data_IF_738857660099
#
_entry.id   IF_738857660099
#
_cell.length_a   1.000
_cell.length_b   1.000
_cell.length_c   1.000
_cell.angle_alpha   90.00
_cell.angle_beta   90.00
_cell.angle_gamma   90.00
#
_symmetry.space_group_name_H-M   'P 1'
#
loop_
_entity.id
_entity.type
_entity.pdbx_description
1 polymer ?
#
# COMPACT_ATOMS: atom_id res chain seq x y z
N UNK A 1 -1.62 -60.47 -10.08
CA UNK A 1 -0.42 -61.10 -11.65
C UNK A 1 0.21 -59.28 -12.14
N UNK A 2 1.53 -59.86 -11.58
CA UNK A 2 2.17 -58.07 -11.87
C UNK A 2 3.13 -58.40 -12.91
N UNK A 3 2.97 -57.84 -14.04
CA UNK A 3 4.12 -57.94 -15.67
C UNK A 3 5.14 -57.18 -15.07
N UNK A 4 6.17 -58.09 -14.68
CA UNK A 4 7.72 -57.84 -14.87
C UNK A 4 8.34 -57.93 -15.77
N UNK A 5 9.06 -56.33 -16.31
CA UNK A 5 9.91 -56.67 -17.34
C UNK A 5 11.48 -55.88 -16.91
N UNK A 6 11.78 -57.59 -17.62
CA UNK A 6 13.86 -57.83 -17.09
C UNK A 6 14.24 -56.95 -18.00
N UNK A 7 15.47 -55.87 -17.44
CA UNK A 7 16.43 -55.20 -18.30
C UNK A 7 17.41 -56.98 -18.35
N UNK A 8 18.59 -56.79 -19.08
CA UNK A 8 19.62 -57.77 -19.63
C UNK A 8 20.76 -57.24 -19.07
N UNK A 9 21.76 -58.13 -17.81
CA UNK A 9 22.62 -57.68 -17.86
C UNK A 9 23.99 -57.10 -18.61
N UNK A 10 24.94 -56.17 -18.30
CA UNK A 10 26.38 -56.25 -18.62
C UNK A 10 26.50 -55.37 -18.83
N UNK A 11 27.78 -54.13 -18.11
CA UNK A 11 28.24 -53.16 -18.52
C UNK A 11 28.75 -52.29 -17.13
N UNK A 12 29.66 -52.31 -16.95
CA UNK A 12 29.95 -51.42 -15.64
C UNK A 12 30.35 -50.17 -16.30
N UNK A 13 29.73 -49.18 -15.70
CA UNK A 13 29.91 -47.62 -15.72
C UNK A 13 30.93 -47.45 -14.80
N UNK A 14 32.19 -47.16 -15.81
CA UNK A 14 33.97 -46.58 -15.12
C UNK A 14 33.22 -45.73 -14.33
N UNK A 15 34.01 -45.28 -12.68
CA UNK A 15 34.18 -44.40 -11.52
C UNK A 15 35.18 -43.16 -12.57
N UNK A 16 34.46 -42.00 -13.09
CA UNK A 16 35.05 -40.76 -12.96
C UNK A 16 35.82 -40.53 -11.89
N UNK A 17 36.79 -40.23 -11.52
CA UNK A 17 37.73 -39.40 -10.95
C UNK A 17 37.07 -38.30 -10.23
N UNK A 18 37.18 -37.92 -8.52
CA UNK A 18 36.49 -36.57 -8.18
C UNK A 18 37.34 -35.35 -8.51
N UNK A 19 37.30 -34.51 -8.96
CA UNK A 19 38.59 -33.42 -9.21
C UNK A 19 38.20 -32.96 -8.12
N UNK A 20 39.63 -33.02 -7.44
CA UNK A 20 40.39 -31.36 -6.32
C UNK A 20 39.51 -30.03 -6.40
N UNK A 21 39.22 -29.39 -5.60
CA UNK A 21 38.68 -28.01 -5.52
C UNK A 21 40.13 -27.63 -5.85
N UNK A 22 39.94 -26.32 -6.65
CA UNK A 22 40.77 -25.83 -6.94
C UNK A 22 40.42 -24.34 -5.92
N UNK A 23 42.28 -23.69 -5.25
CA UNK A 23 42.26 -22.73 -4.35
C UNK A 23 41.92 -21.74 -5.77
N UNK A 24 41.04 -20.57 -4.93
CA UNK A 24 40.67 -19.96 -5.74
C UNK A 24 41.82 -18.53 -5.19
N UNK A 25 42.75 -18.40 -5.24
CA UNK A 25 43.80 -17.23 -5.08
C UNK A 25 43.20 -15.85 -5.15
N UNK A 26 42.20 -15.62 -5.06
CA UNK A 26 41.49 -14.63 -5.10
C UNK A 26 41.79 -13.18 -4.42
N UNK A 27 42.72 -12.39 -4.26
CA UNK A 27 42.57 -10.97 -3.50
C UNK A 27 41.43 -10.06 -3.98
N UNK A 28 41.03 -10.40 -2.78
CA UNK A 28 39.87 -9.80 -2.61
C UNK A 28 39.41 -7.87 -2.52
N UNK A 29 39.76 -7.33 -3.90
CA UNK A 29 39.49 -5.97 -4.39
C UNK A 29 38.62 -5.27 -2.77
N UNK A 30 38.58 -4.62 -2.67
CA UNK A 30 37.81 -4.06 -1.61
C UNK A 30 36.35 -3.55 -2.11
N UNK A 31 35.41 -4.21 -1.64
CA UNK A 31 34.18 -3.57 -2.07
C UNK A 31 34.29 -1.75 -2.00
N UNK A 32 34.29 -1.01 -2.78
CA UNK A 32 33.84 0.39 -2.45
C UNK A 32 32.27 0.31 -2.25
N UNK A 33 32.08 0.93 -0.74
CA UNK A 33 30.75 0.77 -0.36
C UNK A 33 30.01 1.55 -1.50
N UNK A 34 29.18 1.54 -2.65
CA UNK A 34 28.20 2.23 -2.88
C UNK A 34 27.22 3.47 -1.96
N UNK A 35 27.67 4.43 -1.44
CA UNK A 35 26.86 5.23 -1.20
C UNK A 35 25.49 4.59 -1.69
N UNK A 36 24.40 4.21 -0.98
CA UNK A 36 22.99 4.48 -1.78
C UNK A 36 22.72 6.12 -1.74
N UNK A 37 22.35 6.31 -3.16
CA UNK A 37 22.10 7.77 -3.50
C UNK A 37 20.83 7.55 -3.42
N UNK A 38 19.92 7.43 -2.14
CA UNK A 38 18.41 7.40 -2.12
C UNK A 38 17.72 8.29 -3.24
N UNK A 39 17.02 7.58 -4.45
CA UNK A 39 16.49 8.38 -5.24
C UNK A 39 14.97 9.09 -4.91
N UNK A 40 14.18 9.44 -5.93
CA UNK A 40 12.83 9.88 -5.54
C UNK A 40 12.01 9.02 -4.93
N UNK A 41 12.35 7.65 -5.36
CA UNK A 41 11.28 6.25 -5.09
C UNK A 41 11.45 5.53 -3.39
N UNK A 42 12.70 6.38 -3.08
CA UNK A 42 12.98 6.18 -1.74
C UNK A 42 12.67 7.72 -0.46
N UNK A 43 10.98 7.48 -0.32
CA UNK A 43 10.57 8.78 0.56
C UNK A 43 11.07 8.61 1.83
N UNK A 44 11.50 10.18 2.17
CA UNK A 44 12.71 10.75 3.40
C UNK A 44 11.59 10.78 4.37
N UNK A 45 10.97 10.46 5.91
CA UNK A 45 10.76 11.06 6.52
C UNK A 45 9.18 9.89 6.55
N UNK A 46 7.76 10.25 7.20
CA UNK A 46 6.86 9.46 7.86
C UNK A 46 5.82 9.40 6.49
N UNK A 47 5.78 8.01 5.93
CA UNK A 47 4.06 8.51 4.68
C UNK A 47 2.91 8.51 5.39
N UNK A 48 2.34 9.61 4.80
CA UNK A 48 0.63 10.13 5.47
C UNK A 48 -0.11 8.86 4.95
N UNK A 49 -0.54 8.83 3.88
CA UNK A 49 -1.15 7.78 3.56
C UNK A 49 -0.77 6.18 4.38
N UNK A 50 0.16 5.94 4.64
CA UNK A 50 0.10 4.37 5.48
C UNK A 50 -0.22 4.93 6.70
N UNK A 51 -0.36 6.38 7.70
CA UNK A 51 -1.03 6.19 8.37
C UNK A 51 -2.73 6.07 8.31
N UNK A 52 -2.95 6.61 7.27
CA UNK A 52 -4.45 6.46 7.04
C UNK A 52 -4.52 5.19 6.32
N UNK A 53 -3.99 3.96 5.77
CA UNK A 53 -4.05 2.66 5.99
C UNK A 53 -4.24 2.00 7.11
N UNK A 54 -3.07 2.44 8.54
CA UNK A 54 -3.06 1.28 9.30
C UNK A 54 -4.22 2.18 9.62
N UNK A 55 -4.96 3.61 9.94
CA UNK A 55 -6.35 3.49 10.56
C UNK A 55 -7.31 2.69 10.25
N UNK A 56 -7.28 2.35 8.75
CA UNK A 56 -8.69 0.92 8.01
C UNK A 56 -8.14 -0.21 8.53
N UNK A 57 -7.04 -0.50 8.58
CA UNK A 57 -6.56 -2.05 8.87
C UNK A 57 -6.67 -2.37 10.77
N UNK A 58 -6.38 -1.45 11.21
CA UNK A 58 -6.56 -1.43 12.52
C UNK A 58 -8.32 -1.79 13.18
N UNK A 59 -9.06 -0.99 12.15
CA UNK A 59 -11.06 -0.97 12.18
C UNK A 59 -10.92 -2.43 11.48
N UNK A 60 -10.60 -3.11 11.17
CA UNK A 60 -10.93 -3.98 10.41
C UNK A 60 -10.24 -5.31 10.91
N UNK A 61 -9.04 -5.29 11.49
CA UNK A 61 -8.06 -5.99 13.02
C UNK A 61 -9.50 -6.45 14.02
N UNK A 62 -10.12 -4.94 14.57
CA UNK A 62 -11.00 -5.26 15.77
C UNK A 62 -12.23 -5.87 15.57
N UNK A 63 -12.80 -5.68 13.73
CA UNK A 63 -13.65 -6.60 13.26
C UNK A 63 -13.76 -7.63 13.16
N UNK A 64 -12.75 -8.51 12.83
CA UNK A 64 -12.68 -9.71 12.23
C UNK A 64 -12.00 -10.77 14.07
N UNK A 65 -11.54 -9.99 14.88
CA UNK A 65 -10.73 -10.79 15.83
C UNK A 65 -11.34 -10.80 17.64
N UNK A 66 -12.65 -11.56 17.82
CA UNK A 66 -12.80 -12.00 19.08
C UNK A 66 -11.21 -11.43 20.24
N UNK A 67 -11.83 -10.55 21.17
CA UNK A 67 -10.95 -10.19 21.72
C UNK A 67 -9.62 -9.36 21.90
N UNK A 68 -9.79 -8.92 20.45
CA UNK A 68 -9.22 -7.51 20.57
C UNK A 68 -10.25 -6.20 20.09
N UNK A 69 -12.03 -6.10 20.82
CA UNK A 69 -13.03 -5.69 20.73
C UNK A 69 -12.62 -4.30 21.91
N UNK A 70 -11.45 -4.45 22.47
CA UNK A 70 -11.67 -3.53 23.84
C UNK A 70 -10.95 -2.10 23.06
N UNK A 71 -12.30 -0.98 23.97
CA UNK A 71 -12.18 0.67 23.67
C UNK A 71 -11.00 1.19 22.88
N UNK A 72 -9.43 0.71 23.35
CA UNK A 72 -8.31 1.48 23.10
C UNK A 72 -8.45 1.54 21.58
N UNK A 73 -8.81 0.10 21.07
CA UNK A 73 -8.18 -0.28 19.66
C UNK A 73 -8.76 0.73 18.50
N UNK A 74 -10.24 0.93 19.15
CA UNK A 74 -11.05 1.86 18.27
C UNK A 74 -9.77 3.53 18.33
N UNK A 75 -9.68 3.84 19.49
CA UNK A 75 -8.91 5.05 19.53
C UNK A 75 -7.51 4.75 19.08
N UNK A 76 -6.66 3.74 19.38
CA UNK A 76 -6.05 3.51 17.85
C UNK A 76 -5.64 3.78 16.40
N UNK A 77 -7.01 3.31 15.94
CA UNK A 77 -7.54 3.99 14.57
C UNK A 77 -7.67 5.15 14.48
N UNK A 78 -8.36 6.04 15.25
CA UNK A 78 -8.43 7.26 15.23
C UNK A 78 -7.37 8.33 15.61
N UNK A 79 -6.15 7.77 15.61
CA UNK A 79 -4.91 8.57 16.25
C UNK A 79 -4.24 8.79 14.63
N UNK A 80 -3.93 7.69 14.04
CA UNK A 80 -3.31 7.90 12.68
C UNK A 80 -3.86 8.70 12.16
N UNK A 81 -5.06 8.58 11.91
CA UNK A 81 -6.17 9.37 10.99
C UNK A 81 -6.00 10.67 11.01
N UNK A 82 -6.25 11.11 12.58
CA UNK A 82 -6.34 12.40 12.73
C UNK A 82 -5.14 13.18 12.83
N UNK A 83 -3.99 12.36 13.19
CA UNK A 83 -2.72 12.91 12.52
C UNK A 83 -2.62 13.50 11.51
N UNK A 84 -2.91 12.12 10.30
CA UNK A 84 -2.56 12.33 8.96
C UNK A 84 -3.19 13.81 8.02
N UNK A 85 -4.45 13.71 8.80
CA UNK A 85 -5.48 14.80 8.58
C UNK A 85 -4.84 16.46 9.28
N UNK A 86 -4.02 16.61 10.06
CA UNK A 86 -3.54 17.34 10.56
C UNK A 86 -2.42 17.86 10.09
N UNK A 87 -1.68 17.02 10.16
CA UNK A 87 0.01 17.44 9.57
C UNK A 87 0.27 16.96 8.36
N UNK A 88 -0.71 16.49 6.67
CA UNK A 88 -0.26 15.44 5.67
C UNK A 88 -1.71 16.35 4.94
N UNK A 89 -2.86 16.83 5.41
CA UNK A 89 -4.05 17.51 4.43
C UNK A 89 -3.42 18.98 3.87
N UNK A 90 -4.04 19.46 3.05
CA UNK A 90 -3.97 20.90 2.33
C UNK A 90 -5.46 21.06 2.93
N UNK A 91 -5.03 22.25 3.46
CA UNK A 91 -6.76 23.06 3.81
C UNK A 91 -6.99 24.01 2.88
N UNK A 92 -6.32 24.34 1.98
CA UNK A 92 -7.04 25.31 1.29
C UNK A 92 -7.06 24.57 -0.32
N UNK A 93 -6.40 23.81 -0.57
CA UNK A 93 -6.58 22.82 -2.40
C UNK A 93 -6.89 21.37 -1.94
N UNK A 94 -6.87 21.11 -0.53
CA UNK A 94 -7.03 19.59 -0.74
C UNK A 94 -5.76 18.75 -1.21
N UNK A 95 -6.15 17.34 -0.89
CA UNK A 95 -4.89 16.63 -1.05
C UNK A 95 -4.27 16.04 0.06
N UNK A 96 -3.35 15.15 0.05
CA UNK A 96 -2.16 14.93 1.16
C UNK A 96 -0.60 14.71 0.64
N UNK A 97 -0.13 15.58 1.72
CA UNK A 97 1.13 15.95 1.04
C UNK A 97 2.00 13.76 1.22
N UNK A 98 2.91 13.58 0.48
CA UNK A 98 3.36 12.32 0.48
C UNK A 98 3.75 12.08 2.08
N UNK A 99 4.98 12.73 2.16
CA UNK A 99 5.62 12.61 3.91
C UNK A 99 5.89 14.10 4.46
N UNK A 100 5.99 13.66 5.92
CA UNK A 100 6.64 14.66 6.60
C UNK A 100 7.69 14.47 7.71
N UNK A 101 8.35 14.99 8.49
CA UNK A 101 9.77 14.99 8.99
C UNK A 101 8.72 14.44 10.60
N UNK A 102 9.89 14.09 11.55
CA UNK A 102 9.40 13.68 12.96
C UNK A 102 8.69 14.51 13.75
N UNK A 103 9.06 16.11 13.00
CA UNK A 103 8.23 17.06 13.63
C UNK A 103 6.65 17.74 13.12
N UNK A 104 6.46 16.62 11.97
CA UNK A 104 5.39 17.41 11.66
C UNK A 104 5.57 17.45 10.33
N UNK A 105 6.32 18.30 9.39
CA UNK A 105 6.42 19.07 8.81
C UNK A 105 6.84 18.37 7.11
N UNK A 106 5.92 18.80 6.19
CA UNK A 106 6.18 18.70 4.99
C UNK A 106 7.37 18.22 4.19
N UNK A 107 7.50 16.99 3.77
CA UNK A 107 9.17 16.82 3.16
C UNK A 107 8.88 16.61 1.55
N UNK A 108 8.32 16.13 1.81
CA UNK A 108 7.63 15.55 -0.26
C UNK A 108 6.19 16.22 -0.33
N UNK A 109 5.84 17.30 -1.19
CA UNK A 109 4.66 17.79 -0.80
C UNK A 109 3.89 17.40 -2.28
N UNK A 110 4.72 16.11 -3.39
CA UNK A 110 3.69 15.36 -4.17
C UNK A 110 3.07 15.18 -3.28
N UNK A 111 1.44 14.26 -4.37
CA UNK A 111 0.16 13.90 -4.06
C UNK A 111 0.30 12.77 -4.92
N UNK A 112 0.00 11.56 -4.03
CA UNK A 112 0.24 10.68 -4.00
C UNK A 112 -1.23 10.01 -4.68
N UNK A 113 -1.59 9.11 -5.12
CA UNK A 113 -3.09 9.03 -5.75
C UNK A 113 -3.48 8.07 -4.32
N UNK A 114 -2.68 7.14 -3.84
CA UNK A 114 -2.95 5.66 -3.27
C UNK A 114 -3.37 6.33 -1.74
N UNK A 115 -2.38 7.33 -1.31
CA UNK A 115 -3.00 8.48 0.10
C UNK A 115 -4.70 8.73 -0.29
N UNK A 116 -4.64 9.19 -0.91
CA UNK A 116 -6.48 9.53 -0.92
C UNK A 116 -7.13 8.07 -0.85
N UNK A 117 -6.82 7.44 -1.86
CA UNK A 117 -7.50 6.31 -1.66
C UNK A 117 -7.96 5.33 -0.49
N UNK A 118 -6.37 5.16 -0.15
CA UNK A 118 -6.47 5.08 1.65
C UNK A 118 -7.04 6.08 2.60
N UNK A 119 -7.12 7.42 2.10
CA UNK A 119 -8.13 8.20 2.98
C UNK A 119 -9.80 7.98 3.15
N UNK A 120 -9.46 7.07 2.24
CA UNK A 120 -11.45 7.26 1.61
C UNK A 120 -11.86 6.25 2.23
N UNK A 121 -10.45 4.66 2.34
CA UNK A 121 -11.41 4.04 3.02
C UNK A 121 -11.42 3.79 4.55
N UNK A 122 -10.09 5.07 5.07
CA UNK A 122 -9.87 4.83 6.70
C UNK A 122 -11.09 5.79 6.64
N UNK A 123 -11.83 6.64 6.23
CA UNK A 123 -12.63 7.71 6.50
C UNK A 123 -13.95 6.46 6.65
N UNK A 124 -14.59 6.15 5.99
CA UNK A 124 -16.05 5.13 6.20
C UNK A 124 -15.61 4.04 6.84
N UNK A 125 -14.18 3.41 7.43
CA UNK A 125 -14.50 2.30 8.12
C UNK A 125 -14.29 3.19 9.93
N UNK A 126 -14.13 4.47 9.73
CA UNK A 126 -14.14 4.65 10.84
C UNK A 126 -15.27 5.21 11.50
N UNK A 127 -16.04 5.69 10.33
CA UNK A 127 -17.56 6.48 10.20
C UNK A 127 -18.04 4.80 11.18
N UNK A 128 -18.12 3.88 10.54
CA UNK A 128 -19.06 2.66 10.93
C UNK A 128 -18.42 2.49 12.39
N UNK A 129 -17.22 2.35 12.81
CA UNK A 129 -16.94 2.36 13.59
C UNK A 129 -17.26 2.73 14.91
N UNK A 130 -17.25 4.12 14.83
CA UNK A 130 -17.60 4.83 15.69
C UNK A 130 -19.10 5.60 15.74
N UNK A 131 -19.53 5.65 15.00
CA UNK A 131 -20.71 6.81 14.11
C UNK A 131 -20.59 8.16 14.41
N UNK A 132 -19.44 8.67 14.39
CA UNK A 132 -18.58 10.09 14.19
C UNK A 132 -19.25 10.85 12.71
N UNK A 133 -20.12 11.27 12.46
CA UNK A 133 -20.19 12.09 11.27
C UNK A 133 -19.05 13.23 10.46
N UNK A 134 -18.40 13.37 11.11
CA UNK A 134 -16.75 13.77 11.23
C UNK A 134 -16.03 13.20 10.50
N UNK A 135 -16.29 11.93 10.03
CA UNK A 135 -15.22 10.68 9.15
C UNK A 135 -16.43 11.14 7.86
N UNK A 136 -17.94 11.16 7.84
CA UNK A 136 -18.49 11.25 6.98
C UNK A 136 -18.15 12.30 5.63
N UNK A 137 -18.21 13.90 6.64
CA UNK A 137 -17.53 14.66 6.21
C UNK A 137 -16.64 14.69 5.69
N UNK A 138 -15.17 14.19 6.02
CA UNK A 138 -14.11 13.82 5.59
C UNK A 138 -14.04 12.82 4.05
N UNK A 139 -14.92 11.90 3.98
CA UNK A 139 -14.98 11.05 3.72
C UNK A 139 -15.46 11.63 2.06
N UNK A 140 -16.67 12.90 2.31
CA UNK A 140 -16.64 13.54 1.43
C UNK A 140 -16.11 14.61 0.64
N UNK A 141 -15.61 15.32 1.42
CA UNK A 141 -14.05 15.82 1.28
C UNK A 141 -12.66 15.61 0.42
N UNK A 142 -12.82 13.99 0.59
CA UNK A 142 -11.88 13.02 -0.11
C UNK A 142 -12.33 12.78 -1.40
N UNK A 143 -13.54 12.43 -1.44
CA UNK A 143 -13.89 11.95 -3.04
C UNK A 143 -14.27 13.29 -3.87
N UNK A 144 -14.42 14.49 -3.01
CA UNK A 144 -14.67 15.95 -4.09
C UNK A 144 -12.79 16.48 -4.50
N UNK A 145 -11.98 16.02 -3.82
CA UNK A 145 -11.02 16.20 -4.39
C UNK A 145 -10.14 15.09 -5.14
N UNK A 146 -10.53 13.93 -4.95
CA UNK A 146 -10.43 12.61 -5.83
C UNK A 146 -10.86 13.00 -7.05
N UNK A 147 -11.94 13.37 -7.25
CA UNK A 147 -13.11 13.86 -8.68
C UNK A 147 -12.49 14.87 -9.51
N UNK A 148 -11.94 15.76 -8.39
CA UNK A 148 -11.41 16.85 -9.01
C UNK A 148 -10.28 16.88 -10.02
N UNK A 149 -9.04 16.71 -9.20
CA UNK A 149 -7.85 16.76 -8.86
C UNK A 149 -7.10 14.85 -9.80
N UNK A 150 -7.49 14.07 -9.10
CA UNK A 150 -6.67 12.45 -9.14
C UNK A 150 -7.41 11.80 -10.43
N UNK A 151 -8.55 11.86 -10.85
CA UNK A 151 -9.60 11.16 -11.85
C UNK A 151 -8.77 11.52 -13.28
N UNK A 152 -8.51 10.79 -13.70
CA UNK A 152 -8.15 10.68 -15.41
C UNK A 152 -9.29 10.81 -15.85
N UNK A 153 -10.40 11.48 -16.43
CA UNK A 153 -11.42 11.69 -17.32
C UNK A 153 -10.82 10.84 -18.88
N UNK A 154 -9.56 11.49 -18.97
CA UNK A 154 -9.72 11.55 -20.84
C UNK A 154 -8.80 10.23 -21.23
N UNK A 155 -8.10 10.29 -20.17
CA UNK A 155 -7.43 8.94 -20.45
C UNK A 155 -7.22 7.44 -19.45
N UNK A 156 -8.53 8.01 -18.50
CA UNK A 156 -9.03 6.69 -17.77
C UNK A 156 -8.28 6.94 -16.74
N UNK A 157 -8.26 5.69 -15.51
CA UNK A 157 -7.48 5.61 -14.20
C UNK A 157 -7.68 6.98 -13.33
N UNK A 158 -6.86 7.24 -12.44
CA UNK A 158 -6.18 8.23 -11.71
C UNK A 158 -4.78 8.44 -11.83
N UNK A 159 -4.48 9.76 -12.00
CA UNK A 159 -3.20 9.95 -12.13
C UNK A 159 -2.18 9.76 -10.96
N UNK A 160 -0.66 9.14 -11.59
CA UNK A 160 -0.66 7.97 -9.58
C UNK A 160 0.03 9.58 -8.88
N UNK A 161 0.80 10.19 -9.79
CA UNK A 161 1.10 11.69 -9.37
C UNK A 161 0.95 12.77 -9.61
N UNK A 162 0.88 13.81 -8.43
CA UNK A 162 0.57 14.96 -8.49
C UNK A 162 1.42 15.91 -8.19
N UNK A 163 1.73 17.43 -8.51
CA UNK A 163 2.49 18.35 -8.09
C UNK A 163 1.84 19.16 -6.63
N UNK A 164 2.33 20.49 -6.59
CA UNK A 164 1.86 21.07 -5.33
C UNK A 164 0.70 21.89 -5.63
N UNK A 165 0.47 21.67 -7.16
CA UNK A 165 -0.57 23.10 -7.88
C UNK A 165 -1.66 22.04 -8.01
N UNK A 166 -1.67 20.47 -8.28
CA UNK A 166 -2.55 19.50 -8.79
C UNK A 166 -2.80 19.36 -9.93
N UNK A 167 -1.32 19.20 -10.62
CA UNK A 167 -0.77 18.76 -12.00
C UNK A 167 -0.50 17.85 -11.36
N UNK A 168 -0.68 16.89 -13.06
CA UNK A 168 -0.10 15.56 -12.89
C UNK A 168 1.39 15.83 -13.49
N UNK A 169 2.22 14.96 -12.78
CA UNK A 169 3.56 14.68 -13.25
C UNK A 169 4.18 13.45 -13.16
N UNK A 170 5.71 13.10 -13.09
CA UNK A 170 6.17 11.76 -13.21
C UNK A 170 7.28 11.59 -12.81
N UNK A 171 8.14 12.72 -11.64
CA UNK A 171 9.12 13.19 -10.66
C UNK A 171 9.64 11.38 -10.02
N UNK A 172 8.57 10.71 -9.47
CA UNK A 172 8.79 9.64 -8.83
C UNK A 172 8.68 8.20 -9.46
N UNK A 173 7.40 8.51 -10.02
CA UNK A 173 6.75 6.87 -10.91
C UNK A 173 6.27 7.90 -12.33
N UNK A 174 6.62 7.49 -13.32
CA UNK A 174 5.56 7.10 -14.77
C UNK A 174 4.67 6.43 -14.96
N UNK A 175 3.60 7.16 -15.92
CA UNK A 175 2.29 6.63 -15.71
C UNK A 175 1.40 6.02 -15.07
N UNK A 176 0.70 5.15 -14.89
CA UNK A 176 -0.51 4.48 -13.53
C UNK A 176 -0.46 3.40 -13.67
N UNK A 177 0.77 3.07 -12.62
CA UNK A 177 1.65 1.62 -12.71
C UNK A 177 0.79 0.94 -11.46
N UNK A 178 -0.10 1.88 -10.82
CA UNK A 178 -1.32 1.27 -9.63
C UNK A 178 -2.34 1.50 -9.88
N UNK A 179 -3.48 0.14 -10.33
CA UNK A 179 -4.83 -0.19 -10.08
C UNK A 179 -5.34 0.05 -8.68
N UNK A 180 -4.81 -0.53 -7.76
CA UNK A 180 -4.80 -1.76 -6.55
C UNK A 180 -5.93 -0.72 -5.61
N UNK A 181 -5.01 0.51 -5.37
CA UNK A 181 -5.58 1.24 -4.72
C UNK A 181 -7.05 1.99 -5.27
N UNK A 182 -7.05 2.60 -6.20
CA UNK A 182 -7.79 3.45 -6.87
C UNK A 182 -8.85 2.68 -7.50
N UNK A 183 -8.72 1.40 -7.66
CA UNK A 183 -10.34 0.42 -7.69
C UNK A 183 -10.68 0.10 -6.32
N UNK A 184 -9.90 -0.35 -4.93
CA UNK A 184 -10.42 -0.82 -3.56
C UNK A 184 -11.28 0.71 -3.34
N UNK A 185 -10.91 2.15 -3.36
CA UNK A 185 -11.40 3.12 -2.90
C UNK A 185 -12.80 3.07 -3.66
N UNK A 186 -13.12 2.44 -4.34
CA UNK A 186 -14.76 2.68 -5.01
C UNK A 186 -15.31 1.63 -4.91
N UNK A 187 -14.83 0.74 -3.48
CA UNK A 187 -15.25 -0.67 -3.71
C UNK A 187 -15.58 -0.48 -1.52
N UNK A 188 -14.70 0.57 -0.79
CA UNK A 188 -14.24 0.33 0.61
C UNK A 188 -15.97 0.98 1.32
N UNK A 189 -16.76 1.59 1.11
CA UNK A 189 -18.02 2.02 1.23
C UNK A 189 -19.07 1.25 1.06
N UNK A 190 -18.95 -0.21 0.27
CA UNK A 190 -19.73 -1.29 -0.23
C UNK A 190 -19.28 -2.42 0.86
N UNK A 191 -18.60 -2.42 1.29
CA UNK A 191 -17.67 -4.09 2.26
C UNK A 191 -17.58 -3.47 3.51
N UNK A 192 -18.22 -4.35 4.25
CA UNK A 192 -18.79 -4.39 5.43
C UNK A 192 -16.97 -4.58 6.35
N UNK A 193 -16.70 -4.02 7.28
CA UNK A 193 -15.51 -3.86 7.79
C UNK A 193 -15.34 -5.35 8.33
N UNK A 194 -15.80 -6.34 8.32
CA UNK A 194 -15.42 -7.55 9.17
C UNK A 194 -14.73 -8.12 8.14
N UNK A 195 -14.78 -7.63 6.49
CA UNK A 195 -14.29 -8.66 5.37
C UNK A 195 -13.54 -8.05 4.65
N UNK A 196 -12.29 -8.98 4.50
CA UNK A 196 -11.23 -7.97 3.46
C UNK A 196 -12.28 -7.86 2.13
N UNK A 197 -11.72 -7.37 1.17
CA UNK A 197 -12.40 -6.70 -0.28
C UNK A 197 -12.40 -8.38 -0.85
N UNK A 198 -11.99 -9.21 -1.33
CA UNK A 198 -11.95 -10.55 -1.83
C UNK A 198 -12.40 -11.27 -1.25
N UNK A 199 -13.40 -11.62 0.10
CA UNK A 199 -14.03 -12.27 0.59
C UNK A 199 -15.09 -11.93 0.51
N UNK A 200 -15.48 -10.25 0.86
CA UNK A 200 -16.53 -9.88 0.57
C UNK A 200 -17.30 -9.77 -0.97
N UNK A 201 -16.45 -9.57 -1.79
CA UNK A 201 -16.42 -10.14 -3.23
C UNK A 201 -17.12 -11.91 -3.27
N UNK A 202 -16.24 -12.64 -2.83
CA UNK A 202 -16.94 -14.28 -3.13
C UNK A 202 -17.61 -14.46 -2.52
N UNK A 203 -18.56 -13.60 -1.32
CA UNK A 203 -19.76 -13.48 -0.72
C UNK A 203 -21.02 -12.69 -1.74
N UNK A 204 -20.52 -12.07 -2.28
CA UNK A 204 -21.52 -11.58 -3.23
C UNK A 204 -22.15 -9.52 -2.28
N UNK A 205 -20.79 -9.65 -1.40
CA UNK A 205 -21.48 -8.62 -0.57
C UNK A 205 -21.35 -7.23 -1.08
N UNK A 206 -20.60 -7.18 -1.69
CA UNK A 206 -20.09 -6.25 -3.04
C UNK A 206 -19.88 -6.63 -4.39
N UNK A 207 -20.65 -5.73 -5.48
CA UNK A 207 -20.77 -5.98 -6.88
C UNK A 207 -19.44 -6.24 -7.53
N UNK A 208 -18.54 -6.64 -8.28
CA UNK A 208 -17.30 -6.79 -9.07
C UNK A 208 -17.88 -7.12 -10.46
#
# INVERSE_FOLDING_TARGET
MPLRRTCPAGGEPACLPVAKPAQLSGTARPRRARRATWGPQTPRGSLVGHWLEWARLLVMVRAQTPGVQAAWTTEAAQQPFARAVAEGWDAERGGFVYSVDFAGKPVNRQRMHWTIAEAVGAAVFLYRATGDATYESWYRSFWDYAARDVLDRAGGSWWHELDTHGHPTTTTWDGKPDLYHAFQATLYARAPQHLGLGEAARQGVIAC
#
